data_IF_479189309791
#
_entry.id   IF_479189309791
#
_cell.length_a   1.000
_cell.length_b   1.000
_cell.length_c   1.000
_cell.angle_alpha   90.00
_cell.angle_beta   90.00
_cell.angle_gamma   90.00
#
_symmetry.space_group_name_H-M   'P 1'
#
loop_
_entity.id
_entity.type
_entity.pdbx_description
1 polymer ?
#
# COMPACT_ATOMS: atom_id res chain seq x y z
N UNK A 1 17.76 -18.90 -25.67
CA UNK A 1 17.08 -18.46 -24.28
C UNK A 1 16.27 -17.09 -24.32
N UNK A 2 14.68 -17.60 -23.92
CA UNK A 2 13.79 -16.50 -23.94
C UNK A 2 14.14 -15.22 -23.14
N UNK A 3 14.59 -14.32 -22.97
CA UNK A 3 14.53 -13.10 -22.05
C UNK A 3 13.25 -13.11 -21.53
N UNK A 4 13.04 -13.31 -20.38
CA UNK A 4 12.00 -12.78 -19.54
C UNK A 4 12.00 -11.39 -19.38
N UNK A 5 11.20 -10.59 -20.28
CA UNK A 5 11.15 -9.29 -19.73
C UNK A 5 10.86 -8.99 -18.96
N UNK A 6 11.16 -8.71 -17.22
CA UNK A 6 10.42 -8.51 -16.02
C UNK A 6 9.39 -7.47 -16.20
N UNK A 7 8.47 -7.68 -16.19
CA UNK A 7 7.08 -6.75 -16.35
C UNK A 7 6.70 -6.03 -14.91
N UNK A 8 7.15 -4.50 -14.88
CA UNK A 8 7.32 -3.81 -13.04
C UNK A 8 5.34 -3.13 -13.45
N UNK A 9 4.84 -3.55 -12.45
CA UNK A 9 3.66 -3.44 -11.66
C UNK A 9 3.41 -1.77 -12.16
N UNK A 10 2.25 -1.40 -12.78
CA UNK A 10 2.03 0.33 -12.53
C UNK A 10 1.68 0.70 -11.27
N UNK A 11 1.97 2.07 -10.78
CA UNK A 11 1.79 2.71 -9.49
C UNK A 11 0.45 2.74 -9.28
N UNK A 12 -0.09 2.44 -8.31
CA UNK A 12 -1.92 3.05 -7.82
C UNK A 12 -1.71 4.50 -7.81
N UNK A 13 -3.14 4.88 -8.16
CA UNK A 13 -3.36 6.07 -8.53
C UNK A 13 -3.51 6.85 -6.84
N UNK A 14 -3.02 7.52 -6.32
CA UNK A 14 -3.00 8.44 -5.58
C UNK A 14 -4.58 8.68 -4.91
N UNK A 15 -5.41 8.76 -6.11
CA UNK A 15 -6.92 9.30 -5.71
C UNK A 15 -7.44 8.07 -4.86
N UNK A 16 -6.92 7.11 -5.34
CA UNK A 16 -7.44 5.19 -4.70
C UNK A 16 -7.03 4.91 -3.47
N UNK A 17 -6.05 5.99 -2.83
CA UNK A 17 -5.69 5.31 -1.28
C UNK A 17 -6.19 6.67 -0.66
N UNK A 18 -6.61 6.42 0.56
CA UNK A 18 -7.46 6.62 1.69
C UNK A 18 -6.55 6.45 2.87
N UNK A 19 -6.26 7.30 3.88
CA UNK A 19 -5.13 6.82 5.02
C UNK A 19 -6.31 6.89 5.84
N UNK A 20 -6.58 6.77 7.20
CA UNK A 20 -7.23 6.64 8.12
C UNK A 20 -6.48 6.58 9.29
N UNK A 21 -6.17 7.46 10.37
CA UNK A 21 -5.29 7.76 11.19
C UNK A 21 -6.20 7.54 12.68
N UNK A 22 -6.37 6.28 13.09
CA UNK A 22 -7.29 6.36 14.39
C UNK A 22 -6.37 6.57 15.43
N UNK A 23 -7.52 6.68 16.19
CA UNK A 23 -6.91 6.65 18.51
C UNK A 23 -6.26 5.45 18.32
N UNK A 24 -5.40 6.16 19.35
CA UNK A 24 -4.67 4.61 20.16
C UNK A 24 -5.74 3.62 20.74
N UNK A 25 -4.99 3.09 20.31
CA UNK A 25 -5.86 1.36 20.99
C UNK A 25 -7.02 0.61 19.43
N UNK A 26 -6.64 1.41 18.40
CA UNK A 26 -7.44 1.05 17.43
C UNK A 26 -6.19 1.10 15.85
N UNK A 27 -6.32 0.01 15.33
CA UNK A 27 -5.61 -0.29 14.14
C UNK A 27 -6.28 0.60 12.75
N UNK A 28 -5.06 1.55 12.76
CA UNK A 28 -5.22 2.38 11.47
C UNK A 28 -5.11 1.68 9.89
N UNK A 29 -5.79 2.13 9.25
CA UNK A 29 -6.25 1.66 7.67
C UNK A 29 -5.57 2.08 6.63
N UNK A 30 -4.84 1.79 5.89
CA UNK A 30 -4.61 2.35 4.50
C UNK A 30 -5.70 1.53 3.48
N UNK A 31 -6.72 2.00 2.94
CA UNK A 31 -7.40 1.20 2.08
C UNK A 31 -6.79 1.77 0.51
N UNK A 32 -6.73 1.04 -0.38
CA UNK A 32 -6.54 1.15 -1.65
C UNK A 32 -7.73 0.01 -2.54
N UNK A 33 -7.67 1.37 -3.59
CA UNK A 33 -8.94 0.29 -4.29
C UNK A 33 -8.50 0.71 -5.80
N UNK A 34 -9.60 0.22 -6.83
CA UNK A 34 -9.06 0.00 -8.37
C UNK A 34 -8.23 -1.59 -8.71
N UNK A 35 -8.20 -2.40 -7.78
CA UNK A 35 -6.58 -3.50 -7.51
C UNK A 35 -7.48 -4.61 -8.02
N UNK A 36 -6.77 -5.81 -8.58
CA UNK A 36 -7.46 -6.89 -9.29
C UNK A 36 -7.17 -8.01 -7.66
N UNK A 37 -7.96 -8.87 -7.61
CA UNK A 37 -7.60 -10.25 -6.90
C UNK A 37 -5.81 -11.01 -7.19
N UNK A 38 -5.66 -10.82 -6.21
CA UNK A 38 -4.29 -11.04 -5.67
C UNK A 38 -3.49 -10.60 -5.68
N UNK A 39 -2.99 -8.96 -5.59
CA UNK A 39 -2.43 -8.18 -5.71
C UNK A 39 -2.40 -7.64 -4.70
N UNK A 40 -1.01 -7.75 -4.38
CA UNK A 40 -0.27 -7.54 -3.07
C UNK A 40 -0.40 -6.01 -2.75
N UNK A 41 -0.41 -4.95 -1.81
CA UNK A 41 -0.29 -4.03 -1.55
C UNK A 41 0.36 -3.98 -0.14
N UNK A 42 1.66 -2.84 -0.42
CA UNK A 42 2.51 -2.33 0.80
C UNK A 42 2.49 -1.39 1.47
N UNK A 43 2.81 -1.03 2.58
CA UNK A 43 2.85 0.08 2.84
C UNK A 43 4.53 0.21 3.68
N UNK A 44 4.92 1.47 3.60
CA UNK A 44 6.16 1.91 4.05
C UNK A 44 6.44 3.40 4.86
N UNK A 45 7.25 3.33 5.40
CA UNK A 45 7.63 4.44 6.38
C UNK A 45 8.57 5.62 5.69
N UNK A 46 9.24 4.79 4.60
CA UNK A 46 9.97 6.34 3.74
C UNK A 46 9.97 5.93 2.52
N UNK A 47 10.48 7.19 1.38
CA UNK A 47 10.44 7.52 0.48
C UNK A 47 11.46 6.18 -0.40
N UNK A 48 12.37 6.06 -0.23
CA UNK A 48 13.46 5.02 -0.54
C UNK A 48 13.98 3.96 0.69
N UNK A 49 14.09 2.64 0.83
CA UNK A 49 14.57 2.35 1.85
C UNK A 49 14.19 2.45 3.10
N UNK A 50 13.15 2.70 3.54
CA UNK A 50 12.46 2.04 4.66
C UNK A 50 11.61 0.80 4.66
N UNK A 51 11.16 0.59 6.12
CA UNK A 51 10.94 -0.25 6.40
C UNK A 51 9.35 -0.73 6.12
N UNK A 52 9.06 -2.06 5.77
CA UNK A 52 7.30 -2.54 5.57
C UNK A 52 7.06 -2.15 7.16
N UNK A 53 5.90 -1.29 6.80
CA UNK A 53 5.09 -1.52 7.64
C UNK A 53 4.29 -2.55 7.93
N UNK A 54 3.35 -2.79 6.71
CA UNK A 54 2.67 -4.02 6.94
C UNK A 54 2.31 -4.03 5.29
N UNK A 55 1.73 -5.21 4.89
CA UNK A 55 0.98 -5.64 3.11
C UNK A 55 -0.48 -6.07 3.79
N UNK A 56 -0.68 -6.19 2.57
CA UNK A 56 -2.71 -7.21 1.97
C UNK A 56 -2.39 -7.62 1.04
N UNK A 57 -2.82 -8.74 0.97
CA UNK A 57 -3.40 -9.14 -0.38
C UNK A 57 -5.05 -9.48 -0.87
N UNK A 58 -5.24 -8.48 -1.91
CA UNK A 58 -6.39 -8.27 -2.79
C UNK A 58 -7.35 -9.86 -2.35
N UNK A 59 -8.12 -9.79 -1.95
CA UNK A 59 -9.14 -11.39 -1.71
C UNK A 59 -9.91 -11.54 -3.41
N UNK A 60 -9.89 -13.03 -3.56
CA UNK A 60 -10.92 -13.19 -4.01
C UNK A 60 -12.25 -12.39 -4.36
N UNK A 61 -12.52 -12.17 -5.87
CA UNK A 61 -13.37 -11.49 -6.30
C UNK A 61 -13.81 -10.08 -5.35
N UNK A 62 -12.49 -9.16 -4.76
CA UNK A 62 -12.14 -8.32 -4.69
C UNK A 62 -11.73 -7.03 -5.34
N UNK A 63 -11.62 -5.65 -5.52
CA UNK A 63 -11.13 -5.19 -6.08
C UNK A 63 -10.61 -3.88 -5.09
N UNK A 64 -10.26 -4.30 -3.94
CA UNK A 64 -9.70 -3.23 -2.70
C UNK A 64 -9.23 -4.12 -1.61
N UNK A 65 -8.23 -3.49 -1.08
CA UNK A 65 -7.77 -4.38 0.43
C UNK A 65 -7.76 -3.18 1.26
N UNK A 66 -7.55 -3.21 2.73
CA UNK A 66 -7.33 -2.53 3.94
C UNK A 66 -6.15 -3.32 3.89
N UNK A 67 -4.95 -2.55 4.26
CA UNK A 67 -3.93 -2.75 5.10
C UNK A 67 -3.79 -1.85 6.16
N UNK A 68 -3.71 -3.11 7.68
CA UNK A 68 -4.38 -2.76 9.17
C UNK A 68 -3.21 -2.33 9.47
N UNK A 69 -2.49 -1.19 9.92
CA UNK A 69 -1.22 -1.28 10.96
C UNK A 69 -1.79 -0.81 12.10
N UNK A 70 -0.85 -1.62 13.34
CA UNK A 70 -1.11 -1.20 14.71
C UNK A 70 -1.44 0.37 15.23
N UNK A 71 -0.19 1.71 14.48
CA UNK A 71 -0.11 2.68 14.84
C UNK A 71 0.89 3.38 13.97
N UNK A 72 0.42 4.65 13.26
CA UNK A 72 1.23 5.53 12.53
C UNK A 72 2.11 6.48 13.13
N UNK A 73 1.01 7.09 13.98
CA UNK A 73 1.73 8.04 15.07
C UNK A 73 0.61 9.23 15.88
N UNK A 74 0.57 10.07 16.64
CA UNK A 74 -0.26 11.09 16.71
C UNK A 74 -0.15 12.26 15.99
N UNK A 75 1.27 12.16 15.33
CA UNK A 75 1.30 13.23 14.57
C UNK A 75 1.22 12.91 13.29
N UNK A 76 0.36 14.30 12.13
CA UNK A 76 0.82 14.37 11.10
C UNK A 76 1.55 13.31 10.11
N UNK A 77 1.90 12.97 9.01
CA UNK A 77 3.13 12.19 8.47
C UNK A 77 2.50 11.84 6.89
N UNK A 78 3.45 11.24 6.76
CA UNK A 78 3.45 10.39 4.88
C UNK A 78 3.15 8.42 5.56
N UNK A 79 2.88 7.75 4.87
CA UNK A 79 3.13 6.55 4.43
C UNK A 79 2.97 6.40 2.73
N UNK A 80 4.06 5.21 2.43
CA UNK A 80 4.87 5.24 1.00
C UNK A 80 3.97 3.93 0.48
N UNK A 81 2.85 3.94 -0.36
CA UNK A 81 2.42 2.84 -1.12
C UNK A 81 2.84 1.83 -2.34
N UNK A 82 2.92 0.80 -2.39
CA UNK A 82 3.51 0.19 -3.82
C UNK A 82 1.89 -0.55 -4.20
N UNK A 83 1.61 -1.30 -4.85
CA UNK A 83 1.10 -2.39 -5.67
C UNK A 83 1.92 -3.05 -6.51
N UNK A 84 1.55 -4.68 -6.29
CA UNK A 84 2.65 -5.54 -6.77
C UNK A 84 1.90 -6.83 -7.53
N UNK A 85 1.33 -6.51 -8.78
CA UNK A 85 0.19 -7.41 -9.75
C UNK A 85 1.13 -9.11 -9.90
N UNK A 86 0.46 -10.29 -9.81
CA UNK A 86 0.80 -11.48 -9.63
C UNK A 86 1.61 -11.35 -11.06
N UNK A 87 2.83 -11.64 -11.07
CA UNK A 87 3.87 -12.15 -11.84
C UNK A 87 4.88 -11.47 -11.97
N UNK A 88 4.63 -10.06 -11.09
CA UNK A 88 5.19 -9.14 -11.99
C UNK A 88 6.36 -8.31 -10.73
N UNK A 89 7.20 -7.45 -11.16
CA UNK A 89 7.67 -6.66 -9.99
C UNK A 89 7.08 -5.56 -9.41
N UNK A 90 7.51 -5.19 -8.14
CA UNK A 90 6.60 -4.05 -7.23
C UNK A 90 6.60 -2.81 -8.28
N UNK A 91 5.95 -2.23 -7.67
CA UNK A 91 5.66 -0.77 -8.23
C UNK A 91 6.23 0.40 -7.59
N UNK A 92 6.83 1.69 -8.42
CA UNK A 92 7.37 2.39 -7.27
C UNK A 92 6.01 2.88 -6.51
N UNK A 93 6.79 3.50 -5.35
CA UNK A 93 6.23 3.65 -4.10
C UNK A 93 5.52 5.53 -4.45
N UNK A 94 4.14 5.11 -3.59
CA UNK A 94 2.98 6.39 -4.03
C UNK A 94 3.00 6.94 -2.32
N UNK A 95 3.73 8.14 -2.54
CA UNK A 95 3.54 9.28 -0.96
C UNK A 95 2.54 9.37 -0.50
N UNK A 96 1.29 9.19 0.24
CA UNK A 96 -0.04 9.37 1.16
C UNK A 96 0.52 10.29 2.27
N UNK A 97 -0.28 11.17 2.29
CA UNK A 97 -0.45 12.26 3.59
C UNK A 97 -1.54 11.49 4.61
N UNK A 98 -1.26 11.47 5.39
CA UNK A 98 -2.39 11.58 6.97
C UNK A 98 -2.57 12.50 7.91
N UNK A 99 -3.65 12.84 8.51
CA UNK A 99 -3.96 13.93 9.45
C UNK A 99 -2.87 13.14 10.78
N UNK A 100 -2.42 13.66 11.98
CA UNK A 100 -2.28 13.00 12.97
C UNK A 100 -4.12 12.98 13.44
N UNK A 101 -3.92 11.71 14.55
CA UNK A 101 -5.38 11.61 15.19
C UNK A 101 -5.64 13.08 16.40
#
# INVERSE_FOLDING_TARGET
MKAYDTEITAAPNASNIVVLNNDAGEDDIVRVTGLKAGDVVKVYDAAQEGNELKSATVADSKTAVNVKIPQLGEKAGKVYITVTNVNKEESVRVAKDFIGE
#
